data_IF_327377689116
#
_entry.id   IF_327377689116
#
_cell.length_a   1.000
_cell.length_b   1.000
_cell.length_c   1.000
_cell.angle_alpha   90.00
_cell.angle_beta   90.00
_cell.angle_gamma   90.00
#
_symmetry.space_group_name_H-M   'P 1'
#
loop_
_entity.id
_entity.type
_entity.pdbx_description
1 polymer ?
#
# COMPACT_ATOMS: atom_id res chain seq x y z
N UNK A 1 1.45 12.98 6.73
CA UNK A 1 0.22 12.94 6.66
C UNK A 1 0.03 11.30 7.24
N UNK A 2 0.68 10.35 6.85
CA UNK A 2 1.01 9.05 6.92
C UNK A 2 1.35 8.29 8.45
N UNK A 3 2.12 9.12 9.28
CA UNK A 3 2.25 8.67 10.73
C UNK A 3 1.62 8.17 11.14
N UNK A 4 0.57 9.28 10.99
CA UNK A 4 -0.70 9.06 12.20
C UNK A 4 -1.39 7.52 12.33
N UNK A 5 -1.30 6.59 11.12
CA UNK A 5 -2.00 5.68 10.77
C UNK A 5 -0.65 4.31 11.15
N UNK A 6 0.14 5.07 11.19
CA UNK A 6 1.39 3.94 11.41
C UNK A 6 1.34 3.67 13.12
N UNK A 7 1.38 5.14 13.98
CA UNK A 7 1.45 4.41 14.98
C UNK A 7 2.32 3.65 15.62
N UNK A 8 2.02 2.81 16.17
CA UNK A 8 3.04 1.62 17.02
C UNK A 8 4.01 0.78 15.84
N UNK A 9 3.90 0.44 14.47
CA UNK A 9 4.19 0.04 13.85
C UNK A 9 5.03 0.54 13.18
N UNK A 10 6.40 0.33 12.95
CA UNK A 10 7.53 0.81 12.76
C UNK A 10 7.56 0.30 10.92
N UNK A 11 7.15 1.10 10.00
CA UNK A 11 7.64 0.78 8.76
C UNK A 11 8.56 0.83 8.84
N UNK A 12 9.65 -0.46 8.09
CA UNK A 12 10.77 -0.79 8.21
C UNK A 12 11.97 0.39 6.96
N UNK A 13 10.82 -0.43 5.81
CA UNK A 13 11.15 0.71 4.63
C UNK A 13 9.37 0.92 3.91
N UNK A 14 9.24 2.18 3.18
CA UNK A 14 8.55 2.35 2.16
C UNK A 14 9.18 2.73 0.58
N UNK A 15 8.89 1.73 -0.17
CA UNK A 15 9.31 2.18 -1.22
C UNK A 15 8.14 2.44 -2.14
N UNK A 16 8.17 3.57 -2.90
CA UNK A 16 6.74 4.06 -3.92
C UNK A 16 7.48 3.89 -5.20
N UNK A 17 6.69 3.11 -6.16
CA UNK A 17 7.60 3.10 -7.47
C UNK A 17 6.22 3.72 -8.48
N UNK A 18 6.29 4.14 -9.56
CA UNK A 18 5.16 4.98 -10.73
C UNK A 18 5.81 4.87 -11.75
N UNK A 19 5.15 4.21 -12.83
CA UNK A 19 5.55 3.57 -14.25
C UNK A 19 4.30 4.06 -14.70
N UNK A 20 4.94 4.60 -16.22
CA UNK A 20 3.78 5.13 -17.59
C UNK A 20 3.97 3.83 -18.26
N UNK A 21 3.01 3.14 -18.41
CA UNK A 21 2.36 2.17 -19.28
C UNK A 21 1.95 2.73 -20.42
N UNK A 22 2.68 3.05 -21.78
CA UNK A 22 2.08 3.53 -23.18
C UNK A 22 2.15 2.52 -23.88
N UNK A 23 1.60 1.56 -23.72
CA UNK A 23 0.69 0.05 -24.68
C UNK A 23 -0.40 1.01 -25.41
N UNK A 24 0.00 1.15 -26.40
CA UNK A 24 -0.68 1.47 -28.03
C UNK A 24 -1.37 3.39 -28.01
N UNK A 25 -1.37 3.71 -28.84
CA UNK A 25 -1.33 4.94 -29.52
C UNK A 25 -3.03 5.07 -29.38
N UNK A 26 -3.75 6.25 -29.33
CA UNK A 26 -4.84 6.90 -29.23
C UNK A 26 -5.59 6.83 -27.97
N UNK A 27 -5.45 7.99 -26.72
CA UNK A 27 -6.06 9.11 -26.44
C UNK A 27 -5.91 8.56 -24.49
N UNK A 28 -4.73 8.00 -23.60
CA UNK A 28 -4.51 8.02 -22.81
C UNK A 28 -3.17 7.27 -21.90
N UNK A 29 -2.10 8.06 -21.31
CA UNK A 29 -1.39 7.00 -20.83
C UNK A 29 -1.69 6.38 -19.26
N UNK A 30 -1.28 5.61 -19.41
CA UNK A 30 -2.17 4.62 -18.18
C UNK A 30 -0.64 4.61 -17.08
N UNK A 31 -0.82 4.85 -16.01
CA UNK A 31 0.12 4.98 -14.89
C UNK A 31 0.02 3.97 -13.90
N UNK A 32 0.83 3.21 -13.74
CA UNK A 32 0.96 2.03 -13.17
C UNK A 32 1.60 2.49 -12.02
N UNK A 33 1.03 2.46 -10.51
CA UNK A 33 1.57 2.98 -9.39
C UNK A 33 1.83 1.34 -8.25
N UNK A 34 2.75 1.24 -7.94
CA UNK A 34 3.25 0.06 -6.69
C UNK A 34 3.85 0.82 -5.78
N UNK A 35 3.02 0.43 -4.38
CA UNK A 35 2.94 0.83 -2.59
C UNK A 35 4.01 -0.67 -2.14
N UNK A 36 5.60 -0.62 -2.12
CA UNK A 36 6.19 -1.73 -0.94
C UNK A 36 6.21 -1.41 -0.03
N UNK A 37 5.42 -1.70 1.40
CA UNK A 37 5.31 -1.32 2.89
C UNK A 37 5.78 -2.53 3.64
N UNK A 38 7.46 -2.49 3.76
CA UNK A 38 8.35 -3.32 4.85
C UNK A 38 7.50 -3.27 6.33
N UNK A 39 6.97 -4.09 7.13
CA UNK A 39 6.29 -4.05 8.32
C UNK A 39 7.31 -5.08 9.18
N UNK A 40 7.06 -5.15 10.60
CA UNK A 40 8.11 -6.47 11.48
C UNK A 40 7.13 -7.89 11.10
N UNK A 41 8.08 -8.69 10.07
CA UNK A 41 7.61 -9.88 9.76
C UNK A 41 6.30 -10.33 9.21
N UNK A 42 6.39 -8.90 8.16
CA UNK A 42 5.14 -9.37 6.59
C UNK A 42 5.66 -7.93 5.62
N UNK A 43 5.47 -8.04 4.09
CA UNK A 43 5.97 -7.32 3.10
C UNK A 43 4.35 -7.04 2.51
N UNK A 44 3.97 -5.95 2.63
CA UNK A 44 2.46 -5.55 2.09
C UNK A 44 2.85 -4.72 1.01
N UNK A 45 2.32 -5.43 -0.45
CA UNK A 45 2.54 -4.85 -1.61
C UNK A 45 1.04 -4.61 -2.11
N UNK A 46 0.91 -3.05 -2.75
CA UNK A 46 -0.22 -2.64 -3.09
C UNK A 46 0.06 -1.79 -4.56
N UNK A 47 -0.14 -2.95 -5.60
CA UNK A 47 -0.41 -2.30 -6.91
C UNK A 47 -1.70 -1.73 -7.76
N UNK A 48 -1.63 -0.57 -8.31
CA UNK A 48 -2.98 0.30 -9.29
C UNK A 48 -2.44 0.93 -10.43
N UNK A 49 -3.41 0.37 -11.17
CA UNK A 49 -3.36 1.24 -12.59
C UNK A 49 -4.82 1.74 -12.93
N UNK A 50 -4.03 3.56 -12.91
CA UNK A 50 -5.44 4.51 -13.83
C UNK A 50 -4.52 5.11 -14.51
N UNK A 51 -5.80 5.92 -14.95
CA UNK A 51 -5.45 7.11 -16.25
C UNK A 51 -4.85 8.07 -15.99
N UNK A 52 -4.83 8.18 -14.67
CA UNK A 52 -4.31 9.48 -13.83
C UNK A 52 -3.24 9.25 -12.82
N UNK A 53 -2.33 10.04 -13.18
CA UNK A 53 -0.92 9.65 -12.05
C UNK A 53 -1.36 10.06 -10.81
N UNK A 54 -2.54 11.17 -10.67
CA UNK A 54 -2.92 11.37 -8.98
C UNK A 54 -3.91 11.06 -8.03
N UNK A 55 -5.06 10.35 -9.16
CA UNK A 55 -5.47 8.81 -9.09
C UNK A 55 -5.37 7.45 -8.67
N UNK A 56 -3.67 7.54 -9.72
CA UNK A 56 -3.19 5.81 -9.05
C UNK A 56 -2.47 6.25 -7.57
N UNK A 57 -1.91 7.24 -7.52
CA UNK A 57 -1.41 7.42 -6.53
C UNK A 57 -2.36 7.55 -4.57
N UNK A 58 -3.25 8.50 -5.27
CA UNK A 58 -4.56 8.59 -4.38
C UNK A 58 -5.29 7.01 -4.01
N UNK A 59 -5.22 6.27 -5.06
CA UNK A 59 -5.92 4.57 -4.63
C UNK A 59 -5.13 3.89 -4.03
N UNK A 60 -3.47 3.38 -4.54
CA UNK A 60 -2.45 3.13 -4.02
C UNK A 60 -2.33 3.55 -1.64
N UNK A 61 -2.52 4.71 -2.02
CA UNK A 61 -2.85 5.15 -0.72
C UNK A 61 -4.03 4.84 0.21
N UNK A 62 -5.46 4.67 -0.38
CA UNK A 62 -6.07 4.57 0.54
C UNK A 62 -6.20 3.27 0.42
N UNK A 63 -5.78 2.02 -0.41
CA UNK A 63 -5.44 0.94 -0.33
C UNK A 63 -4.42 0.24 0.68
N UNK A 64 -3.68 1.14 0.81
CA UNK A 64 -1.96 0.88 1.63
C UNK A 64 -2.76 0.92 3.19
N UNK A 65 -3.49 2.14 3.25
CA UNK A 65 -4.11 1.86 4.57
C UNK A 65 -4.94 1.08 5.18
N UNK A 66 -5.96 0.26 3.96
CA UNK A 66 -6.55 -0.75 4.14
C UNK A 66 -5.77 -1.98 4.90
N UNK A 67 -5.03 -2.19 4.14
CA UNK A 67 -3.69 -3.15 4.01
C UNK A 67 -3.62 -3.37 5.47
N UNK A 68 -2.89 -1.88 5.87
CA UNK A 68 -2.10 -1.83 7.21
C UNK A 68 -3.34 -2.15 8.34
N UNK A 69 -4.48 -1.90 8.07
CA UNK A 69 -5.71 -1.89 8.81
C UNK A 69 -5.75 -3.46 9.52
N UNK A 70 -5.95 -3.77 7.83
CA UNK A 70 -5.45 -5.39 8.59
C UNK A 70 -4.84 -6.47 9.40
N UNK A 71 -3.69 -5.55 8.81
CA UNK A 71 -1.94 -6.35 9.34
C UNK A 71 -2.48 -6.23 10.61
N UNK A 72 -2.93 -4.76 11.10
CA UNK A 72 -3.17 -4.47 12.65
C UNK A 72 -4.30 -6.08 13.45
N UNK A 73 -5.11 -5.56 12.70
CA UNK A 73 -6.39 -6.47 13.23
C UNK A 73 -6.30 -8.02 13.16
N UNK A 74 -4.99 -8.31 12.34
CA UNK A 74 -4.47 -10.11 12.77
C UNK A 74 -3.28 -10.35 13.67
N UNK A 75 -2.48 -9.16 13.88
CA UNK A 75 -1.40 -9.45 14.90
C UNK A 75 -2.61 -8.72 16.28
N UNK A 76 -3.01 -8.26 16.20
CA UNK A 76 -3.79 -8.34 17.47
C UNK A 76 -5.09 -9.38 17.65
N UNK A 77 -5.16 -10.17 16.94
CA UNK A 77 -6.10 -10.96 17.17
C UNK A 77 -5.09 -12.58 17.06
N UNK A 78 -3.67 -12.68 16.92
CA UNK A 78 -2.80 -13.69 17.35
C UNK A 78 -2.50 -13.48 18.69
N UNK A 79 -1.98 -12.38 19.07
CA UNK A 79 -2.33 -11.98 20.30
C UNK A 79 -3.05 -12.77 21.29
N UNK A 80 -3.98 -12.58 20.83
CA UNK A 80 -5.32 -12.70 22.01
C UNK A 80 -5.49 -14.46 21.70
N UNK A 81 -5.23 -15.36 20.53
CA UNK A 81 -5.11 -16.34 20.87
C UNK A 81 -4.10 -17.34 21.48
N UNK A 82 -2.99 -16.43 21.47
CA UNK A 82 -1.61 -17.23 22.25
C UNK A 82 -1.51 -17.05 23.30
N UNK A 83 -2.95 -16.62 24.54
CA UNK A 83 -3.22 -16.31 25.46
C UNK A 83 -3.98 -17.55 26.32
N UNK A 84 -4.60 -18.16 25.33
CA UNK A 84 -5.74 -19.14 25.76
C UNK A 84 -5.07 -20.73 26.08
#
# INVERSE_FOLDING_TARGET
MLEKFLGSIQALNADFEVELTTEHHLKGGIYHAEMNLEVPGELLRVEKTEKDLFKAIDKVKDHMALVIKKYKEKKVERKRKSRS
#
